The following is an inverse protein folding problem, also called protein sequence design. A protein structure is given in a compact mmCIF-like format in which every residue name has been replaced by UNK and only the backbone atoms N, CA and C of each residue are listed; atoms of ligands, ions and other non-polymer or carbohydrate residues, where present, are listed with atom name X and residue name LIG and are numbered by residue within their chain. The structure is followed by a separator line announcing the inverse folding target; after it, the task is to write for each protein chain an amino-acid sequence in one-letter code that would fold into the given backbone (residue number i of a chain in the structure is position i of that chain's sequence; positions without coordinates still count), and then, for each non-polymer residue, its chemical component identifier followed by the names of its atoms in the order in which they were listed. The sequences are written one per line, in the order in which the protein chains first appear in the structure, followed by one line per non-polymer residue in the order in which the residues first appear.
data_IF_293022834370
#
_entry.id   IF_293022834370
#
_cell.length_a   1.000
_cell.length_b   1.000
_cell.length_c   1.000
_cell.angle_alpha   90.00
_cell.angle_beta   90.00
_cell.angle_gamma   90.00
#
_symmetry.space_group_name_H-M   'P 1'
#
loop_
_entity.id
_entity.type
_entity.pdbx_description
1 polymer ?
#
# COMPACT_ATOMS: atom_id res chain seq x y z
N UNK A 1 0.09 -21.61 -0.35
CA UNK A 1 1.21 -20.54 0.40
C UNK A 1 0.14 -19.98 1.60
N UNK A 2 -1.37 -20.02 1.52
CA UNK A 2 -1.95 -19.03 2.46
C UNK A 2 -1.94 -20.34 3.37
N UNK A 3 -2.47 -21.91 2.98
CA UNK A 3 -2.63 -22.70 4.20
C UNK A 3 -1.79 -22.78 5.52
N UNK A 4 -0.18 -22.77 4.48
CA UNK A 4 0.48 -23.19 5.35
C UNK A 4 1.21 -22.24 6.21
N UNK A 5 0.59 -20.76 5.93
CA UNK A 5 1.02 -19.74 6.75
C UNK A 5 0.08 -19.56 8.09
N UNK A 6 -1.19 -20.35 8.07
CA UNK A 6 -2.20 -19.99 9.01
C UNK A 6 -1.93 -21.03 10.15
N UNK A 7 -1.03 -22.37 9.81
CA UNK A 7 -0.56 -23.01 11.24
C UNK A 7 0.62 -21.96 11.70
N UNK A 8 1.19 -21.05 11.71
CA UNK A 8 1.80 -19.89 12.42
C UNK A 8 1.37 -18.69 12.51
N UNK A 9 0.27 -18.33 12.49
CA UNK A 9 0.11 -17.08 12.42
C UNK A 9 -0.22 -17.03 14.09
N UNK A 10 0.29 -16.34 14.95
CA UNK A 10 -0.77 -15.70 15.68
C UNK A 10 -2.23 -15.49 15.52
N UNK A 11 -2.75 -15.94 16.81
CA UNK A 11 -4.28 -15.93 16.81
C UNK A 11 -4.86 -14.21 17.22
N UNK A 12 -4.14 -13.53 17.41
CA UNK A 12 -4.22 -12.21 17.85
C UNK A 12 -4.26 -11.59 16.86
N UNK A 13 -3.55 -11.90 15.80
CA UNK A 13 -2.70 -10.84 14.48
C UNK A 13 -3.49 -11.13 13.61
N UNK A 14 -4.68 -9.46 12.46
CA UNK A 14 -5.36 -10.01 11.80
C UNK A 14 -4.66 -10.16 10.47
N UNK A 15 -5.62 -10.52 9.81
CA UNK A 15 -4.63 -11.59 8.80
C UNK A 15 -5.59 -10.78 7.38
N UNK A 16 -4.91 -9.78 6.60
CA UNK A 16 -5.07 -9.19 5.08
C UNK A 16 -4.64 -9.77 4.35
N UNK A 17 -5.64 -10.08 2.98
CA UNK A 17 -5.67 -10.93 1.97
C UNK A 17 -5.96 -10.38 0.65
N UNK A 18 -4.88 -10.53 -0.40
CA UNK A 18 -5.11 -9.93 -1.09
C UNK A 18 -6.45 -10.51 -2.69
N UNK A 19 -7.08 -9.24 -3.33
CA UNK A 19 -8.23 -10.04 -3.89
C UNK A 19 -7.73 -9.65 -5.35
N UNK A 20 -6.55 -8.73 -5.76
CA UNK A 20 -6.35 -8.23 -7.20
C UNK A 20 -5.31 -9.53 -7.82
N UNK A 21 -5.35 -9.35 -8.83
CA UNK A 21 -3.92 -10.32 -9.75
C UNK A 21 -2.52 -9.41 -9.26
N UNK A 22 -1.90 -10.11 -9.13
CA UNK A 22 -0.48 -8.78 -9.73
C UNK A 22 -0.21 -9.07 -10.82
N UNK A 23 -0.93 -9.58 -11.62
CA UNK A 23 -0.66 -9.18 -13.59
C UNK A 23 -1.81 -7.81 -14.00
N UNK A 24 -1.37 -6.84 -13.83
CA UNK A 24 -2.23 -5.73 -14.22
C UNK A 24 -2.67 -5.40 -16.29
N UNK A 25 -3.37 -5.33 -16.66
CA UNK A 25 -3.25 -5.05 -18.09
C UNK A 25 -2.82 -3.57 -18.40
N UNK A 26 -1.60 -3.27 -19.18
CA UNK A 26 -1.28 -2.42 -19.42
C UNK A 26 -1.35 -2.18 -20.86
N UNK A 27 -2.14 -0.92 -20.76
CA UNK A 27 -3.03 -1.02 -22.32
C UNK A 27 -2.40 0.92 -22.43
N UNK A 28 -2.28 1.35 -23.90
CA UNK A 28 -2.12 2.79 -24.26
C UNK A 28 -2.33 3.72 -23.44
N UNK A 29 -3.77 3.50 -22.65
CA UNK A 29 -4.29 4.60 -22.22
C UNK A 29 -4.29 4.45 -21.02
N UNK A 30 -3.43 3.42 -20.08
CA UNK A 30 -2.82 3.48 -18.93
C UNK A 30 -3.16 1.33 -18.33
N UNK A 31 -2.77 1.49 -17.12
CA UNK A 31 -3.02 0.33 -16.36
C UNK A 31 -4.26 0.14 -15.74
N UNK A 32 -5.11 -1.29 -16.04
CA UNK A 32 -6.38 -1.90 -15.56
C UNK A 32 -5.87 -2.95 -14.56
N UNK A 33 -6.23 -3.01 -13.29
CA UNK A 33 -6.38 -3.96 -12.19
C UNK A 33 -7.76 -5.02 -12.14
N UNK A 34 -7.64 -6.33 -12.05
CA UNK A 34 -8.51 -7.16 -12.31
C UNK A 34 -8.03 -8.19 -11.06
N UNK A 35 -9.22 -8.76 -10.53
CA UNK A 35 -9.28 -9.42 -9.54
C UNK A 35 -8.64 -11.05 -9.51
N UNK A 36 -8.08 -11.81 -8.71
CA UNK A 36 -7.23 -13.55 -9.12
C UNK A 36 -8.92 -14.19 -9.45
N UNK A 37 -8.40 -14.63 -11.03
CA UNK A 37 -9.23 -15.99 -11.18
C UNK A 37 -10.06 -17.13 -10.25
N UNK A 38 -10.92 -17.00 -10.05
CA UNK A 38 -12.11 -17.98 -9.05
C UNK A 38 -11.65 -17.27 -7.96
N UNK A 39 -10.97 -15.86 -7.44
CA UNK A 39 -10.95 -15.61 -6.08
C UNK A 39 -12.26 -14.73 -5.88
N UNK A 40 -12.81 -14.13 -4.67
CA UNK A 40 -13.80 -13.77 -4.60
C UNK A 40 -13.26 -12.80 -3.23
N UNK A 41 -13.98 -11.71 -2.55
CA UNK A 41 -14.59 -11.20 -0.97
C UNK A 41 -14.69 -12.24 -0.52
N UNK A 42 -16.02 -12.91 -0.90
CA UNK A 42 -16.63 -13.77 -0.25
C UNK A 42 -16.16 -15.40 0.01
N UNK A 43 -14.83 -15.94 -0.56
CA UNK A 43 -13.79 -16.54 -0.32
C UNK A 43 -13.01 -16.41 0.46
N UNK A 44 -12.46 -14.77 0.74
CA UNK A 44 -11.16 -14.42 2.04
C UNK A 44 -12.14 -13.95 3.06
N UNK A 45 -13.22 -13.68 3.20
CA UNK A 45 -14.14 -14.10 4.19
C UNK A 45 -13.89 -15.01 4.67
N UNK A 46 -14.49 -15.98 3.90
CA UNK A 46 -14.70 -17.85 4.52
C UNK A 46 -13.12 -18.17 4.76
N UNK A 47 -12.32 -17.71 4.21
CA UNK A 47 -11.61 -18.41 4.98
C UNK A 47 -10.64 -18.06 6.38
N UNK A 48 -11.45 -17.30 6.95
CA UNK A 48 -11.28 -16.38 8.11
C UNK A 48 -10.20 -15.08 8.08
N UNK A 49 -10.24 -13.97 6.94
CA UNK A 49 -9.40 -13.10 6.79
C UNK A 49 -10.27 -12.20 7.21
N UNK A 50 -9.18 -10.56 7.91
CA UNK A 50 -10.09 -10.10 8.62
C UNK A 50 -10.26 -8.74 7.80
N UNK A 51 -9.38 -8.50 6.42
CA UNK A 51 -9.44 -7.48 5.92
C UNK A 51 -9.09 -7.84 4.08
N UNK A 52 -9.73 -7.71 3.20
CA UNK A 52 -9.27 -7.58 1.52
C UNK A 52 -8.95 -6.49 1.69
N UNK A 53 -7.31 -6.68 0.92
CA UNK A 53 -6.84 -6.14 0.13
C UNK A 53 -6.78 -5.86 -1.43
N UNK A 54 -7.01 -4.60 -1.58
CA UNK A 54 -6.85 -4.31 -3.51
C UNK A 54 -5.81 -3.28 -3.78
N UNK A 55 -4.69 -3.33 -4.54
CA UNK A 55 -4.00 -2.42 -5.32
C UNK A 55 -4.74 -1.83 -6.64
N UNK A 56 -4.78 -0.73 -6.33
CA UNK A 56 -5.38 -0.12 -8.08
C UNK A 56 -4.36 1.11 -8.37
N UNK A 57 -3.91 0.73 -9.47
CA UNK A 57 -2.77 2.15 -10.54
C UNK A 57 -3.73 2.67 -10.75
N UNK A 58 -3.71 3.96 -10.56
CA UNK A 58 -4.31 5.20 -10.59
C UNK A 58 -3.77 6.93 -11.21
N UNK A 59 -3.85 7.03 -12.04
CA UNK A 59 -3.35 8.23 -12.25
C UNK A 59 -3.89 9.17 -13.15
N UNK A 60 -4.65 9.95 -12.40
CA UNK A 60 -5.68 11.36 -12.64
C UNK A 60 -5.90 11.51 -14.40
N UNK A 61 -4.31 11.87 -14.96
CA UNK A 61 -4.48 11.83 -16.32
C UNK A 61 -4.40 11.04 -17.26
N UNK A 62 -4.42 9.82 -16.58
CA UNK A 62 -5.06 8.62 -17.87
C UNK A 62 -5.77 8.71 -17.95
N UNK A 63 -5.88 7.86 -19.46
CA UNK A 63 -7.58 7.94 -20.49
C UNK A 63 -8.56 7.93 -19.56
N UNK A 64 -9.71 8.34 -20.20
CA UNK A 64 -10.78 8.09 -19.22
C UNK A 64 -11.43 6.87 -18.84
N UNK A 65 -11.05 6.12 -20.04
CA UNK A 65 -11.77 4.73 -20.02
C UNK A 65 -11.16 3.59 -18.79
N UNK A 66 -9.53 3.84 -18.54
CA UNK A 66 -9.31 3.41 -17.64
C UNK A 66 -9.37 4.14 -16.32
N UNK A 67 -9.47 5.13 -16.54
CA UNK A 67 -10.21 5.78 -15.23
C UNK A 67 -11.03 5.24 -14.36
N UNK A 68 -12.29 5.05 -15.64
CA UNK A 68 -13.63 4.87 -15.02
C UNK A 68 -13.46 2.95 -14.93
N UNK A 69 -12.36 2.11 -15.62
CA UNK A 69 -12.80 1.10 -15.43
C UNK A 69 -12.17 0.90 -13.86
N UNK A 70 -11.03 1.29 -13.33
CA UNK A 70 -10.54 1.36 -12.16
C UNK A 70 -11.16 2.08 -11.54
N UNK A 71 -12.01 2.82 -11.06
CA UNK A 71 -13.35 3.77 -10.66
C UNK A 71 -14.17 2.35 -10.43
N UNK A 72 -14.86 1.86 -11.19
CA UNK A 72 -16.05 0.88 -11.28
C UNK A 72 -15.07 -0.62 -10.61
N UNK A 73 -14.24 -1.14 -10.90
CA UNK A 73 -13.16 -2.35 -10.27
C UNK A 73 -13.25 -1.67 -8.90
N UNK A 74 -12.21 -0.65 -8.25
CA UNK A 74 -12.77 -0.47 -6.67
C UNK A 74 -13.97 -0.29 -6.08
N UNK A 75 -15.14 0.13 -7.13
CA UNK A 75 -16.45 0.89 -6.29
C UNK A 75 -17.12 -0.81 -6.47
N UNK A 76 -16.80 -2.05 -7.17
CA UNK A 76 -17.46 -2.90 -6.99
C UNK A 76 -16.99 -3.72 -5.83
N UNK A 77 -15.49 -3.72 -5.74
CA UNK A 77 -15.23 -4.65 -4.55
C UNK A 77 -15.62 -3.78 -2.91
N UNK A 78 -15.77 -2.37 -3.13
CA UNK A 78 -16.20 -2.15 -1.61
C UNK A 78 -17.59 -2.35 -1.49
N UNK A 79 -18.00 -2.27 -2.31
CA UNK A 79 -19.76 -3.39 -2.47
C UNK A 79 -19.93 -4.36 -1.82
N UNK A 80 -18.53 -5.29 -2.66
CA UNK A 80 -18.72 -6.99 -1.56
C UNK A 80 -18.36 -6.86 -0.60
N UNK A 81 -17.66 -6.14 -0.06
CA UNK A 81 -16.60 -5.79 1.01
C UNK A 81 -17.25 -5.61 1.99
N UNK A 82 -18.78 -4.66 2.15
CA UNK A 82 -19.84 -4.09 3.00
C UNK A 82 -21.10 -4.98 2.81
N UNK A 83 -20.92 -6.19 1.95
CA UNK A 83 -22.28 -7.20 1.60
C UNK A 83 -21.28 -8.25 2.34
N UNK A 84 -20.54 -8.72 2.78
CA UNK A 84 -19.63 -9.85 3.70
C UNK A 84 -18.92 -8.98 5.21
N UNK A 85 -19.76 -8.18 5.37
CA UNK A 85 -18.88 -7.13 6.53
C UNK A 85 -17.37 -8.02 6.61
N UNK A 86 -16.79 -7.39 5.97
CA UNK A 86 -15.15 -7.16 5.87
C UNK A 86 -14.48 -6.11 5.59
N UNK A 87 -13.22 -5.70 6.47
CA UNK A 87 -12.75 -4.60 6.14
C UNK A 87 -11.90 -4.59 4.28
N UNK A 88 -12.31 -3.30 3.99
CA UNK A 88 -11.48 -2.76 2.54
C UNK A 88 -10.22 -2.17 2.94
N UNK A 89 -9.22 -2.53 2.70
CA UNK A 89 -7.78 -1.83 2.94
C UNK A 89 -7.59 -1.93 1.30
N UNK A 90 -7.73 -0.63 0.86
CA UNK A 90 -7.33 -0.41 -0.70
C UNK A 90 -5.66 0.30 -0.87
N UNK A 91 -5.13 -0.37 -1.44
CA UNK A 91 -3.60 -0.01 -1.56
C UNK A 91 -3.38 0.74 -2.91
N UNK A 92 -3.20 2.37 -3.37
CA UNK A 92 -3.16 3.28 -4.35
C UNK A 92 -1.60 3.55 -4.36
N UNK A 93 -1.22 3.62 -6.27
CA UNK A 93 -0.27 4.22 -6.39
C UNK A 93 -0.44 4.62 -7.56
N UNK A 94 0.24 5.66 -7.92
CA UNK A 94 0.84 6.15 -9.47
C UNK A 94 1.74 5.41 -9.73
N UNK A 95 1.98 5.80 -11.78
CA UNK A 95 2.63 4.66 -12.06
C UNK A 95 2.43 5.70 -13.96
N UNK A 96 3.77 5.41 -14.46
CA UNK A 96 4.34 6.30 -15.84
C UNK A 96 3.28 5.52 -16.85
N UNK A 97 2.82 6.11 -16.93
CA UNK A 97 2.01 5.99 -18.70
C UNK A 97 3.25 5.90 -19.70
N UNK A 98 2.57 5.65 -20.92
CA UNK A 98 3.31 5.21 -22.41
C UNK A 98 4.35 6.90 -22.68
N UNK A 99 3.53 8.05 -22.67
CA UNK A 99 4.28 9.17 -22.20
C UNK A 99 5.82 9.92 -21.75
N UNK A 100 5.48 8.78 -20.77
CA UNK A 100 6.66 9.93 -19.69
C UNK A 100 7.85 8.29 -20.13
N UNK A 101 8.82 9.62 -20.13
CA UNK A 101 10.47 8.92 -19.45
C UNK A 101 10.35 7.95 -18.04
N UNK A 102 11.05 7.05 -18.08
CA UNK A 102 11.65 6.07 -17.43
C UNK A 102 10.45 4.95 -16.65
N UNK A 103 9.92 4.70 -17.98
CA UNK A 103 9.23 3.01 -17.97
C UNK A 103 9.15 2.57 -17.22
N UNK A 104 8.88 1.79 -15.86
CA UNK A 104 8.66 0.46 -15.40
C UNK A 104 7.40 -0.23 -15.26
N UNK A 105 7.94 -1.67 -15.06
CA UNK A 105 6.54 -2.59 -15.11
C UNK A 105 6.92 -3.07 -13.53
N UNK A 106 7.66 -2.71 -12.63
CA UNK A 106 8.03 -2.57 -11.35
C UNK A 106 6.86 -2.36 -10.71
N UNK A 107 6.84 -2.77 -9.48
CA UNK A 107 5.97 -2.78 -8.27
C UNK A 107 7.08 -1.87 -7.48
N UNK A 108 7.37 -0.29 -7.75
CA UNK A 108 8.09 0.27 -7.22
C UNK A 108 7.52 1.66 -7.22
N UNK A 109 8.09 2.83 -6.37
CA UNK A 109 7.84 4.12 -6.86
C UNK A 109 8.43 4.76 -8.23
N UNK A 110 7.30 5.59 -8.73
CA UNK A 110 7.48 5.87 -10.03
C UNK A 110 8.58 7.11 -9.73
N UNK A 111 9.64 7.17 -10.15
CA UNK A 111 10.86 8.19 -10.40
C UNK A 111 9.91 9.44 -11.33
N UNK A 112 10.31 10.76 -10.65
CA UNK A 112 9.45 11.98 -11.10
C UNK A 112 8.19 11.80 -10.98
N UNK A 113 7.48 10.97 -10.26
CA UNK A 113 6.05 11.41 -10.10
C UNK A 113 5.54 12.66 -9.11
N UNK A 114 4.72 13.49 -9.80
CA UNK A 114 4.07 14.83 -9.42
C UNK A 114 2.99 14.24 -7.62
N UNK A 115 3.22 14.79 -6.70
CA UNK A 115 3.08 15.12 -5.61
C UNK A 115 1.34 15.16 -5.82
N UNK A 116 0.80 16.19 -6.94
CA UNK A 116 -0.29 16.50 -7.66
C UNK A 116 -1.27 15.39 -8.22
N UNK A 117 -0.58 14.42 -8.49
CA UNK A 117 -1.46 12.98 -8.50
C UNK A 117 -1.57 12.15 -8.02
N UNK A 118 -0.41 12.08 -6.89
CA UNK A 118 -0.86 11.07 -5.69
C UNK A 118 -2.32 12.05 -5.18
N UNK A 119 -2.27 13.42 -4.48
CA UNK A 119 -3.12 13.64 -3.87
C UNK A 119 -4.63 13.65 -4.77
N UNK A 120 -4.44 14.13 -5.60
CA UNK A 120 -5.80 13.66 -6.45
C UNK A 120 -6.36 12.38 -7.01
N UNK A 121 -5.42 10.93 -6.36
CA UNK A 121 -5.83 9.51 -6.37
C UNK A 121 -6.29 9.16 -5.59
N UNK A 122 -6.13 9.79 -4.33
CA UNK A 122 -6.38 9.73 -2.72
C UNK A 122 -7.80 10.59 -2.96
N UNK A 123 -8.25 11.95 -3.69
CA UNK A 123 -9.37 12.77 -3.03
C UNK A 123 -10.15 11.66 -3.79
N UNK A 124 -9.72 11.81 -5.38
CA UNK A 124 -10.62 10.55 -6.19
C UNK A 124 -11.64 9.18 -5.03
N UNK A 125 -10.64 8.63 -4.57
CA UNK A 125 -11.18 7.16 -3.63
C UNK A 125 -11.68 7.74 -2.75
N UNK A 126 -11.63 8.74 -1.87
CA UNK A 126 -11.96 9.19 -0.54
C UNK A 126 -13.63 9.16 -0.69
N UNK A 127 -14.15 9.45 -1.74
CA UNK A 127 -15.72 9.39 -1.63
C UNK A 127 -16.51 8.02 -1.30
N UNK A 128 -17.10 8.10 -0.41
CA UNK A 128 -18.06 7.01 0.55
C UNK A 128 -18.39 5.94 -0.61
N UNK A 129 -18.89 5.95 -1.68
CA UNK A 129 -19.10 4.86 -2.55
C UNK A 129 -18.25 4.17 -3.37
N UNK A 130 -16.83 4.36 -2.44
CA UNK A 130 -16.07 2.73 -2.80
C UNK A 130 -15.90 2.35 -1.67
N UNK A 131 -16.49 2.73 -0.33
CA UNK A 131 -16.29 2.07 0.52
C UNK A 131 -14.91 1.41 1.36
N UNK A 132 -14.23 2.00 0.66
CA UNK A 132 -12.68 2.05 1.57
C UNK A 132 -12.89 2.32 3.32
N UNK A 133 -12.09 1.43 3.84
CA UNK A 133 -12.15 1.72 5.13
C UNK A 133 -10.78 2.31 5.34
N UNK A 134 -9.45 1.81 5.10
CA UNK A 134 -8.00 2.09 5.24
C UNK A 134 -7.68 1.96 4.11
N UNK A 135 -6.77 2.90 3.95
CA UNK A 135 -6.25 3.54 2.85
C UNK A 135 -4.42 3.09 2.97
N UNK A 136 -3.92 2.08 2.37
CA UNK A 136 -2.45 2.15 1.80
C UNK A 136 -1.82 3.01 0.70
N UNK A 137 -1.17 4.00 1.43
CA UNK A 137 -0.92 5.01 0.32
C UNK A 137 0.52 4.87 0.10
N UNK A 138 1.93 5.34 -1.07
CA UNK A 138 2.55 5.79 -1.21
C UNK A 138 2.80 7.12 -0.78
N UNK A 139 4.44 7.52 -0.51
CA UNK A 139 4.66 8.92 -0.09
C UNK A 139 4.30 9.83 -1.16
N UNK A 140 3.39 10.84 -0.94
CA UNK A 140 3.69 12.05 -2.19
C UNK A 140 4.09 12.85 -2.59
N UNK A 141 5.72 12.66 -1.85
CA UNK A 141 7.06 13.49 -2.47
C UNK A 141 8.02 12.04 -2.59
N UNK A 142 9.38 11.89 -3.93
CA UNK A 142 9.97 11.43 -4.07
C UNK A 142 10.80 10.52 -2.47
N UNK A 143 10.68 9.37 -2.33
CA UNK A 143 11.31 8.73 -1.07
C UNK A 143 12.65 9.19 -0.78
N UNK A 144 13.81 9.62 -1.74
CA UNK A 144 15.69 9.57 -1.99
C UNK A 144 15.27 11.03 -1.55
N UNK A 145 14.26 12.04 -1.97
CA UNK A 145 14.76 13.21 -2.36
C UNK A 145 13.77 13.98 -0.94
N UNK A 146 13.28 13.33 -0.07
CA UNK A 146 12.02 13.58 1.07
C UNK A 146 12.81 14.46 2.12
N UNK A 147 12.42 16.04 2.58
CA UNK A 147 12.45 16.49 3.14
C UNK A 147 11.78 17.22 4.37
N UNK A 148 11.52 17.76 5.65
CA UNK A 148 11.15 18.52 6.60
C UNK A 148 10.29 19.13 5.64
N UNK A 149 10.69 19.86 4.53
CA UNK A 149 9.77 20.89 3.94
C UNK A 149 8.42 20.15 3.94
N UNK A 150 8.35 18.68 3.36
CA UNK A 150 7.38 18.18 2.38
C UNK A 150 5.99 18.07 3.71
N UNK A 151 6.30 18.07 5.09
CA UNK A 151 5.77 17.53 5.87
C UNK A 151 3.63 18.34 5.42
N UNK A 152 3.83 19.29 4.91
CA UNK A 152 2.29 19.87 4.28
C UNK A 152 1.80 19.14 3.01
N UNK A 153 2.59 18.29 2.14
CA UNK A 153 2.13 17.57 1.17
C UNK A 153 1.62 16.23 1.76
N UNK A 154 1.98 15.87 3.39
CA UNK A 154 1.69 14.22 3.88
C UNK A 154 0.05 14.87 5.07
N UNK A 155 0.16 16.35 5.16
CA UNK A 155 -0.48 16.70 5.95
C UNK A 155 -2.35 16.96 5.15
N UNK A 156 -1.85 17.37 3.76
CA UNK A 156 -2.73 16.93 2.58
C UNK A 156 -3.44 15.97 2.39
N UNK A 157 -2.38 14.96 2.15
CA UNK A 157 -2.91 13.61 2.44
C UNK A 157 -3.59 13.16 2.94
N UNK A 158 -3.07 13.19 4.28
CA UNK A 158 -3.99 12.58 5.32
C UNK A 158 -5.32 13.46 5.50
N UNK A 159 -5.38 14.65 5.23
CA UNK A 159 -6.76 15.59 5.16
C UNK A 159 -7.79 15.16 4.23
N UNK A 160 -7.21 14.58 3.16
CA UNK A 160 -7.93 13.90 1.85
C UNK A 160 -8.33 12.48 2.09
N UNK A 161 -7.24 11.84 2.48
CA UNK A 161 -8.29 10.33 2.86
C UNK A 161 -9.10 10.55 3.94
N UNK A 162 -9.69 11.33 4.88
CA UNK A 162 -10.43 11.52 5.73
C UNK A 162 -10.95 9.92 6.88
N UNK A 163 -9.98 9.31 6.40
CA UNK A 163 -9.96 8.04 7.11
C UNK A 163 -8.66 7.31 7.58
N UNK A 164 -8.59 6.24 8.64
CA UNK A 164 -7.40 5.55 8.41
C UNK A 164 -6.52 5.43 7.48
N UNK A 165 -5.06 5.75 7.22
CA UNK A 165 -4.40 5.60 6.36
C UNK A 165 -3.08 4.82 6.86
N UNK A 166 -2.18 4.18 5.86
CA UNK A 166 -1.18 3.30 6.02
C UNK A 166 0.13 3.62 5.22
N UNK A 167 1.24 3.78 5.63
CA UNK A 167 2.31 4.11 4.53
C UNK A 167 2.74 2.64 3.93
N UNK A 168 3.14 2.55 2.75
CA UNK A 168 3.71 1.63 2.37
C UNK A 168 5.34 1.99 1.62
N UNK A 169 6.09 0.97 1.26
CA UNK A 169 7.32 1.63 1.30
C UNK A 169 7.62 1.84 -0.35
N UNK A 170 7.12 1.41 -1.35
CA UNK A 170 7.54 1.62 -2.54
C UNK A 170 8.88 0.87 -3.02
N UNK A 171 9.65 -0.07 -2.53
CA UNK A 171 10.40 -0.36 -3.14
C UNK A 171 11.91 0.99 -2.56
N UNK A 172 11.34 1.80 -1.87
CA UNK A 172 12.05 2.70 -0.64
C UNK A 172 13.31 2.24 0.18
N UNK A 173 14.93 2.66 0.20
CA UNK A 173 15.35 1.77 0.22
C UNK A 173 15.82 2.26 2.35
N UNK A 174 15.76 1.38 3.11
CA UNK A 174 15.49 1.69 4.44
C UNK A 174 15.63 2.69 5.32
N UNK A 175 16.35 3.99 4.87
CA UNK A 175 16.61 5.26 5.35
C UNK A 175 15.94 5.88 4.84
N UNK A 176 15.49 6.21 3.45
CA UNK A 176 14.55 7.23 3.03
C UNK A 176 13.11 6.45 3.43
N UNK A 177 12.91 5.34 3.49
CA UNK A 177 11.59 5.01 4.24
C UNK A 177 11.30 5.13 6.28
N UNK A 178 12.34 4.97 6.53
CA UNK A 178 12.07 5.91 7.72
C UNK A 178 11.98 7.45 7.73
N UNK A 179 12.53 7.57 6.90
CA UNK A 179 12.59 9.48 6.99
C UNK A 179 10.76 9.97 6.40
N UNK A 180 10.43 8.74 5.24
CA UNK A 180 8.60 8.97 5.02
C UNK A 180 8.20 8.63 6.21
N UNK A 181 8.36 7.98 6.77
CA UNK A 181 7.50 7.31 8.00
C UNK A 181 7.76 8.34 9.17
N UNK A 182 8.49 9.05 9.26
CA UNK A 182 8.67 10.57 10.33
C UNK A 182 7.68 11.62 10.34
N UNK A 183 7.61 11.68 8.76
CA UNK A 183 6.32 12.73 8.28
C UNK A 183 5.29 11.97 7.81
N UNK A 184 4.93 10.80 7.61
CA UNK A 184 4.02 10.37 7.58
C UNK A 184 2.86 10.42 8.64
N UNK A 185 3.93 10.00 10.08
CA UNK A 185 3.40 10.01 11.64
C UNK A 185 2.67 11.14 12.03
N UNK A 186 3.79 12.31 11.93
CA UNK A 186 3.81 13.53 12.05
C UNK A 186 2.40 13.94 11.41
N UNK A 187 2.10 13.56 10.10
CA UNK A 187 0.97 13.78 9.59
C UNK A 187 -0.42 12.73 9.92
N UNK A 188 -0.72 12.52 11.11
CA UNK A 188 -1.60 11.38 11.59
C UNK A 188 -1.69 9.94 11.06
N UNK A 189 -0.48 9.34 10.26
CA UNK A 189 -0.43 8.11 9.35
C UNK A 189 -0.69 7.27 10.81
N UNK A 190 -1.90 6.09 10.48
CA UNK A 190 -2.46 4.85 11.83
C UNK A 190 -1.17 3.94 11.71
N UNK A 191 -0.56 3.80 10.19
CA UNK A 191 0.61 2.50 10.65
C UNK A 191 1.46 2.32 9.41
N UNK A 192 2.26 1.39 8.68
CA UNK A 192 2.94 1.10 7.54
C UNK A 192 2.56 -0.37 7.47
N UNK A 193 2.90 -0.90 6.12
CA UNK A 193 2.65 -1.61 5.19
C UNK A 193 3.96 -1.91 4.32
N UNK A 194 5.21 -2.64 5.07
CA UNK A 194 6.49 -2.69 4.87
C UNK A 194 6.67 -4.00 3.88
N UNK A 195 7.41 -4.73 2.72
CA UNK A 195 7.50 -5.71 2.88
C UNK A 195 9.29 -5.79 2.32
N UNK A 196 9.45 -5.33 1.14
CA UNK A 196 10.99 -5.55 0.20
C UNK A 196 11.68 -4.60 1.53
N UNK A 197 11.36 -3.07 1.74
CA UNK A 197 12.31 -2.34 2.31
C UNK A 197 12.54 -3.36 3.96
N UNK A 198 12.02 -4.30 4.10
CA UNK A 198 12.09 -5.16 5.55
C UNK A 198 12.97 -6.44 5.35
N UNK A 199 12.53 -7.47 4.22
CA UNK A 199 13.24 -8.80 3.85
C UNK A 199 14.08 -9.00 2.88
N UNK A 200 14.34 -7.78 1.52
CA UNK A 200 14.73 -7.60 0.55
C UNK A 200 16.46 -8.29 0.52
N UNK A 201 16.85 -7.47 1.48
CA UNK A 201 18.35 -7.35 1.59
C UNK A 201 18.77 -8.90 1.88
N UNK A 202 17.97 -9.89 2.92
CA UNK A 202 18.20 -10.95 3.14
C UNK A 202 17.61 -11.94 1.97
N UNK A 203 17.44 -11.52 1.33
CA UNK A 203 16.77 -12.92 0.14
C UNK A 203 18.06 -12.35 -1.60
N UNK A 204 18.76 -11.41 -1.18
CA UNK A 204 19.85 -10.90 -1.94
C UNK A 204 20.86 -12.11 -2.05
N UNK A 205 20.76 -12.84 -1.38
CA UNK A 205 22.07 -13.66 -0.64
C UNK A 205 21.13 -15.27 -1.06
N UNK A 206 20.30 -15.40 -1.76
CA UNK A 206 19.46 -17.00 -2.70
C UNK A 206 20.62 -17.36 -3.90
N UNK A 207 20.61 -18.40 -3.17
CA UNK A 207 20.07 -19.37 -2.58
C UNK A 207 20.70 -19.88 -1.29
N UNK A 208 21.46 -19.04 -0.90
CA UNK A 208 21.95 -19.81 0.68
C UNK A 208 20.76 -19.17 1.71
N UNK A 209 19.93 -20.36 2.06
CA UNK A 209 19.14 -20.53 2.99
C UNK A 209 19.58 -20.15 4.26
N UNK A 210 20.22 -20.38 4.92
CA UNK A 210 21.21 -20.14 6.26
C UNK A 210 21.60 -18.38 6.39
N UNK A 211 21.86 -17.97 5.62
CA UNK A 211 22.43 -16.79 5.11
C UNK A 211 21.12 -15.88 5.71
N UNK A 212 20.36 -16.10 4.86
CA UNK A 212 18.93 -15.54 4.95
C UNK A 212 18.36 -15.37 5.79
N UNK A 213 18.28 -16.63 6.52
CA UNK A 213 17.68 -17.03 7.75
C UNK A 213 18.04 -16.19 9.02
N UNK A 214 19.76 -16.13 8.97
CA UNK A 214 20.05 -15.28 9.84
C UNK A 214 19.92 -13.54 9.27
N UNK A 215 20.05 -12.87 8.15
CA UNK A 215 19.45 -12.00 8.21
C UNK A 215 18.53 -11.73 8.05
N UNK A 216 17.29 -12.20 7.80
CA UNK A 216 15.95 -12.20 8.00
C UNK A 216 15.59 -11.89 10.12
N UNK A 217 16.52 -13.26 10.86
CA UNK A 217 16.36 -13.11 12.53
C UNK A 217 17.23 -11.91 13.45
N UNK A 218 18.03 -11.57 12.46
CA UNK A 218 18.88 -10.26 12.85
C UNK A 218 18.73 -9.21 12.14
N UNK A 219 19.43 -8.54 10.84
CA UNK A 219 19.15 -7.33 10.38
C UNK A 219 17.78 -6.82 10.38
N UNK A 220 17.12 -7.85 9.24
CA UNK A 220 15.94 -7.15 9.38
C UNK A 220 14.94 -7.02 10.29
N UNK A 221 14.68 -8.12 11.52
CA UNK A 221 14.14 -7.89 12.44
C UNK A 221 14.37 -6.69 13.43
N UNK A 222 15.52 -6.32 13.69
CA UNK A 222 16.21 -5.07 14.19
C UNK A 222 15.65 -3.84 13.81
N UNK A 223 15.77 -4.12 11.94
CA UNK A 223 15.04 -2.45 11.14
C UNK A 223 13.58 -2.35 11.28
N UNK A 224 13.19 -3.67 11.45
CA UNK A 224 11.61 -3.87 11.64
C UNK A 224 11.38 -3.35 13.30
N UNK A 225 11.81 -3.26 14.34
CA UNK A 225 11.91 -2.80 15.28
C UNK A 225 12.44 -1.19 15.23
N UNK A 226 13.15 -0.90 14.66
CA UNK A 226 13.43 0.71 14.61
C UNK A 226 12.57 1.22 13.67
N UNK A 227 11.73 0.74 12.67
CA UNK A 227 10.68 1.50 11.94
C UNK A 227 9.51 1.53 12.95
N UNK A 228 9.63 0.65 13.90
CA UNK A 228 8.32 -0.06 14.73
C UNK A 228 8.05 1.00 15.79
N UNK A 229 9.55 1.61 16.12
CA UNK A 229 9.65 2.34 17.40
C UNK A 229 9.07 3.96 16.82
N UNK A 230 9.43 4.19 15.33
CA UNK A 230 8.58 5.79 14.84
C UNK A 230 7.16 5.64 15.22
N UNK A 231 6.25 4.55 14.83
CA UNK A 231 5.14 4.60 14.75
C UNK A 231 4.45 4.33 16.57
N UNK A 232 5.43 4.04 17.29
CA UNK A 232 5.01 3.82 18.84
C UNK A 232 4.43 5.67 19.23
N UNK A 233 6.21 5.88 19.11
CA UNK A 233 6.37 7.22 19.51
C UNK A 233 5.52 8.67 19.31
N UNK A 234 4.42 8.48 18.11
CA UNK A 234 3.81 9.34 17.17
C UNK A 234 2.44 8.76 17.53
N UNK A 235 2.02 7.33 17.68
CA UNK A 235 0.49 7.23 18.32
C UNK A 235 -0.01 7.49 19.56
N UNK A 236 0.99 7.85 20.81
CA UNK A 236 0.38 8.45 21.74
C UNK A 236 -0.44 9.62 21.93
N UNK A 237 -1.02 10.17 21.05
CA UNK A 237 -2.18 11.26 20.61
C UNK A 237 -3.20 10.16 19.96
N UNK A 238 -3.47 9.15 19.83
CA UNK A 238 -4.24 8.79 18.42
C UNK A 238 -5.90 8.14 19.37
N UNK A 239 -6.76 8.63 20.39
CA UNK A 239 -7.41 7.91 21.16
C UNK A 239 -8.80 7.66 19.60
N UNK A 240 -8.99 6.79 19.70
CA UNK A 240 -9.94 5.83 19.25
C UNK A 240 -11.84 6.12 20.19
N UNK A 241 -12.57 7.20 19.06
CA UNK A 241 -13.75 7.08 19.94
C UNK A 241 -14.54 6.11 19.93
#
# INVERSE_FOLDING_TARGET
AIPSSMDILDPKKGLVVTLEDSIFSDTQGGRVSSSIDHWSVSKIKRMGADAVKVLAWYRPDADRKVLQAQQDYVQKVGEECMKYDILFLFELLVYPLSKDKHQTKDYVEMKNKKTEHVLKSVEEFSNNKYGVDVFKLESPVNASEISNNDINAFNEMGKLAGRPWVMLSAGAGKEDFKNVLELAFKAGCSGFLAGRAIWLDAFLNYPNWDIIKQQLLGPSNDYLKEIGKIATISNCSITYP
#
